data_IF_491291377735
#
_entry.id   IF_491291377735
#
_cell.length_a   1.000
_cell.length_b   1.000
_cell.length_c   1.000
_cell.angle_alpha   90.00
_cell.angle_beta   90.00
_cell.angle_gamma   90.00
#
_symmetry.space_group_name_H-M   'P 1'
#
loop_
_entity.id
_entity.type
_entity.pdbx_description
1 polymer ?
#
# COMPACT_ATOMS: atom_id res chain seq x y z
N UNK A 1 11.29 -12.84 14.97
CA UNK A 1 12.26 -14.12 14.66
C UNK A 1 13.52 -13.97 14.32
N UNK A 2 14.46 -14.79 13.89
CA UNK A 2 15.78 -14.81 13.79
C UNK A 2 15.72 -15.95 12.85
N UNK A 3 15.94 -15.98 11.81
CA UNK A 3 15.93 -16.89 10.45
C UNK A 3 17.52 -16.67 9.33
N UNK A 4 17.87 -17.96 9.23
CA UNK A 4 19.31 -17.91 8.36
C UNK A 4 19.05 -18.31 7.30
N UNK A 5 19.85 -17.42 6.30
CA UNK A 5 19.88 -18.42 4.80
C UNK A 5 21.51 -18.98 4.17
N UNK A 6 21.59 -19.69 3.27
CA UNK A 6 22.72 -19.99 2.96
C UNK A 6 24.00 -19.25 2.71
N UNK A 7 23.53 -18.52 1.87
CA UNK A 7 23.55 -16.88 1.22
C UNK A 7 22.68 -16.01 0.67
N UNK A 8 23.49 -14.67 1.15
CA UNK A 8 22.96 -13.73 0.92
C UNK A 8 23.25 -12.48 -0.36
N UNK A 9 22.57 -12.23 -1.36
CA UNK A 9 23.08 -11.97 -2.35
C UNK A 9 22.94 -10.37 -2.80
N UNK A 10 23.14 -9.29 -2.84
CA UNK A 10 22.74 -7.88 -3.17
C UNK A 10 23.02 -7.93 -4.37
N UNK A 11 22.07 -7.16 -4.90
CA UNK A 11 22.05 -6.53 -6.52
C UNK A 11 22.54 -4.93 -6.58
N UNK A 12 23.18 -4.01 -6.33
CA UNK A 12 23.09 -2.67 -6.73
C UNK A 12 23.21 -2.65 -7.41
N UNK A 13 23.37 -3.15 -8.60
CA UNK A 13 23.90 -2.41 -10.47
C UNK A 13 22.87 -3.62 -11.09
N UNK A 14 22.08 -3.39 -11.35
CA UNK A 14 20.90 -4.36 -12.29
C UNK A 14 21.76 -5.29 -13.45
N UNK A 15 23.12 -4.55 -14.17
CA UNK A 15 23.75 -5.34 -14.81
C UNK A 15 24.73 -6.53 -14.55
N UNK A 16 24.41 -6.42 -12.78
CA UNK A 16 25.55 -7.82 -12.41
C UNK A 16 24.68 -9.20 -13.01
N UNK A 17 23.28 -8.76 -12.63
CA UNK A 17 22.36 -9.98 -13.32
C UNK A 17 22.85 -10.96 -14.44
N UNK A 18 23.54 -10.54 -15.49
CA UNK A 18 24.06 -10.50 -16.87
C UNK A 18 25.15 -11.57 -16.31
N UNK A 19 26.30 -11.30 -15.45
CA UNK A 19 27.27 -11.81 -14.88
C UNK A 19 27.16 -13.29 -14.32
N UNK A 20 25.87 -12.67 -13.32
CA UNK A 20 25.85 -14.16 -11.67
C UNK A 20 25.12 -14.91 -12.32
N UNK A 21 26.26 -15.91 -11.89
CA UNK A 21 26.20 -17.37 -12.17
C UNK A 21 24.93 -17.95 -11.40
N UNK A 22 23.60 -18.10 -11.93
CA UNK A 22 22.81 -18.29 -10.96
C UNK A 22 22.75 -20.27 -10.39
N UNK A 23 23.45 -20.76 -11.15
CA UNK A 23 23.59 -22.22 -11.17
C UNK A 23 24.52 -22.98 -9.97
N UNK A 24 25.43 -21.79 -9.67
CA UNK A 24 26.69 -21.81 -8.38
C UNK A 24 25.86 -21.68 -7.20
N UNK A 25 25.31 -20.50 -7.50
CA UNK A 25 24.38 -20.34 -6.07
C UNK A 25 23.86 -21.39 -5.03
N UNK A 26 23.56 -21.63 -4.18
CA UNK A 26 22.69 -22.19 -3.15
C UNK A 26 21.81 -22.96 -3.13
N UNK A 27 21.09 -23.48 -4.12
CA UNK A 27 19.45 -23.74 -3.96
C UNK A 27 18.59 -23.71 -2.76
N UNK A 28 17.38 -23.80 -2.86
CA UNK A 28 16.79 -22.74 -4.59
C UNK A 28 17.12 -21.07 -4.06
N UNK A 29 17.28 -20.42 -5.53
CA UNK A 29 17.04 -18.86 -5.71
C UNK A 29 15.87 -18.46 -5.04
N UNK A 30 15.76 -17.30 -4.16
CA UNK A 30 14.57 -16.87 -3.64
C UNK A 30 14.66 -15.37 -3.94
N UNK A 31 13.91 -14.52 -4.48
CA UNK A 31 14.06 -13.40 -4.86
C UNK A 31 13.24 -12.74 -3.83
N UNK A 32 13.56 -11.57 -3.07
CA UNK A 32 13.05 -10.91 -2.01
C UNK A 32 13.31 -9.09 -2.20
N UNK A 33 12.13 -8.59 -2.12
CA UNK A 33 12.63 -7.17 -1.22
C UNK A 33 12.52 -7.12 0.15
N UNK A 34 12.00 -6.12 0.61
CA UNK A 34 12.06 -5.86 2.14
C UNK A 34 11.54 -6.62 3.06
N UNK A 35 11.00 -8.02 2.65
CA UNK A 35 10.42 -8.95 3.51
C UNK A 35 9.22 -8.51 3.92
N UNK A 36 8.19 -7.75 4.17
CA UNK A 36 7.49 -7.08 4.90
C UNK A 36 5.98 -7.89 4.16
N UNK A 37 6.06 -8.99 3.59
CA UNK A 37 5.24 -9.72 3.49
C UNK A 37 5.29 -11.10 3.56
N UNK A 38 6.43 -11.28 4.08
CA UNK A 38 6.92 -13.19 4.25
C UNK A 38 7.09 -13.97 5.42
N UNK A 39 6.55 -14.71 5.70
CA UNK A 39 6.80 -15.23 6.99
C UNK A 39 7.92 -16.48 6.16
N UNK A 40 8.89 -16.63 6.89
CA UNK A 40 9.93 -17.61 7.02
C UNK A 40 9.72 -18.60 8.47
N UNK A 41 8.94 -19.73 8.24
CA UNK A 41 8.84 -20.85 9.35
C UNK A 41 10.14 -21.81 9.41
N UNK A 42 11.25 -21.80 8.81
CA UNK A 42 12.52 -22.14 8.92
C UNK A 42 13.81 -21.46 8.44
N UNK A 43 15.00 -21.74 9.05
CA UNK A 43 16.15 -21.10 8.09
C UNK A 43 15.62 -21.41 7.02
N UNK A 44 16.03 -20.72 5.95
CA UNK A 44 16.47 -20.76 4.07
C UNK A 44 17.59 -22.00 3.21
N UNK A 45 17.21 -22.61 2.40
CA UNK A 45 18.08 -23.88 2.33
C UNK A 45 18.80 -23.14 1.49
N UNK A 46 18.71 -22.09 0.83
CA UNK A 46 19.24 -21.63 -0.10
C UNK A 46 20.05 -20.02 -0.10
N UNK A 47 19.69 -19.61 -1.87
CA UNK A 47 20.39 -18.17 -1.45
C UNK A 47 19.05 -17.23 -1.40
N UNK A 48 18.89 -16.10 -0.34
CA UNK A 48 18.28 -14.95 -0.92
C UNK A 48 18.78 -13.88 -1.83
N UNK A 49 18.37 -13.62 -2.88
CA UNK A 49 18.39 -12.16 -3.80
C UNK A 49 17.60 -11.28 -3.22
N UNK A 50 18.06 -10.09 -3.19
CA UNK A 50 17.75 -8.85 -3.29
C UNK A 50 17.89 -7.99 -4.17
N UNK A 51 17.15 -7.07 -4.65
CA UNK A 51 17.34 -6.06 -5.33
C UNK A 51 17.77 -4.46 -4.54
N UNK A 52 19.10 -4.06 -4.43
CA UNK A 52 19.05 -2.82 -3.32
C UNK A 52 19.68 -1.84 -4.49
N UNK A 53 19.09 -1.77 -6.00
CA UNK A 53 19.02 -1.02 -6.63
C UNK A 53 18.09 -0.20 -6.21
N UNK A 54 18.91 1.57 -5.91
CA UNK A 54 18.25 2.80 -6.04
C UNK A 54 17.94 3.64 -7.19
N UNK A 55 17.00 4.78 -7.37
CA UNK A 55 16.59 5.62 -7.88
C UNK A 55 15.03 5.85 -8.37
N UNK A 56 15.10 7.43 -8.36
CA UNK A 56 14.17 7.60 -8.91
C UNK A 56 13.77 8.93 -10.30
N UNK A 57 13.37 8.59 -11.35
CA UNK A 57 13.48 9.59 -12.90
C UNK A 57 12.63 9.88 -13.35
N UNK A 58 12.33 11.35 -14.03
CA UNK A 58 11.62 11.17 -14.99
C UNK A 58 11.96 10.37 -16.41
N UNK A 59 10.74 10.02 -16.84
CA UNK A 59 11.09 9.61 -18.53
C UNK A 59 10.86 10.87 -19.58
N UNK A 60 11.49 11.42 -20.18
CA UNK A 60 11.65 12.31 -21.44
C UNK A 60 10.33 12.13 -22.37
N UNK A 61 9.66 12.08 -22.72
CA UNK A 61 8.62 11.61 -23.59
C UNK A 61 8.90 11.66 -25.04
N UNK A 62 10.79 11.92 -25.33
CA UNK A 62 10.87 12.00 -26.55
C UNK A 62 11.56 10.88 -27.42
N UNK A 63 12.09 9.59 -26.46
CA UNK A 63 12.55 8.63 -27.11
C UNK A 63 12.22 7.54 -26.21
N UNK A 64 10.97 6.52 -27.04
CA UNK A 64 10.81 5.34 -26.50
C UNK A 64 11.97 4.26 -26.66
N UNK A 65 13.20 5.05 -26.00
CA UNK A 65 14.53 4.06 -26.25
C UNK A 65 15.24 4.67 -24.90
N UNK A 66 15.82 4.05 -24.03
CA UNK A 66 16.42 4.37 -22.89
C UNK A 66 18.00 4.49 -23.46
N UNK A 67 17.96 5.55 -23.66
CA UNK A 67 19.45 5.98 -24.51
C UNK A 67 20.39 6.98 -23.44
N UNK A 68 20.84 6.12 -22.54
CA UNK A 68 22.20 6.86 -21.60
C UNK A 68 22.09 8.56 -21.45
N UNK A 69 21.07 9.60 -20.67
CA UNK A 69 21.33 10.03 -20.23
C UNK A 69 21.75 10.35 -19.25
N UNK A 70 23.37 10.84 -19.28
CA UNK A 70 24.05 11.12 -17.68
C UNK A 70 23.60 11.80 -17.20
N UNK A 71 22.43 13.19 -17.31
CA UNK A 71 21.84 14.36 -16.36
C UNK A 71 21.20 14.35 -15.75
N UNK A 72 20.51 12.80 -14.99
CA UNK A 72 19.69 13.43 -13.96
C UNK A 72 20.19 12.43 -12.59
N UNK A 73 21.25 12.84 -11.90
CA UNK A 73 21.81 12.34 -11.15
C UNK A 73 21.17 12.35 -9.71
N UNK A 74 20.47 11.63 -9.46
CA UNK A 74 20.13 12.11 -7.74
C UNK A 74 20.88 11.20 -6.79
N UNK A 75 21.08 11.93 -5.81
CA UNK A 75 22.63 12.06 -4.83
C UNK A 75 21.97 11.64 -3.72
N UNK A 76 21.98 10.90 -3.22
CA UNK A 76 21.97 10.33 -1.77
C UNK A 76 22.83 11.07 -0.71
N UNK A 77 22.05 11.93 -0.15
CA UNK A 77 22.28 12.39 1.33
C UNK A 77 23.20 11.57 1.89
N UNK A 78 24.34 11.52 3.01
CA UNK A 78 24.86 11.06 3.85
C UNK A 78 23.75 10.62 4.87
N UNK A 79 22.56 10.95 5.36
CA UNK A 79 21.49 11.12 6.24
C UNK A 79 20.58 9.76 5.21
N UNK A 80 20.43 9.09 4.17
CA UNK A 80 19.79 8.45 3.69
C UNK A 80 19.09 8.91 2.93
N UNK A 81 18.56 10.38 2.71
CA UNK A 81 17.55 11.51 2.23
C UNK A 81 18.06 11.27 0.56
N UNK A 82 17.21 10.68 -0.38
CA UNK A 82 17.30 11.67 -1.39
C UNK A 82 17.09 13.06 -1.92
N UNK A 83 18.16 13.75 -2.89
CA UNK A 83 17.59 15.16 -3.12
C UNK A 83 17.26 14.76 -4.44
N UNK A 84 16.65 15.73 -5.07
CA UNK A 84 16.42 15.98 -7.00
C UNK A 84 16.77 16.41 -7.27
N UNK A 85 17.07 17.13 -8.64
CA UNK A 85 17.79 17.99 -9.42
C UNK A 85 16.65 17.97 -10.71
N UNK A 86 15.38 18.76 -10.48
CA UNK A 86 14.68 18.47 -11.21
C UNK A 86 14.76 19.14 -12.53
N UNK A 87 14.49 18.59 -13.95
CA UNK A 87 14.79 19.65 -15.06
C UNK A 87 12.92 19.22 -15.48
N UNK A 88 12.69 21.17 -15.11
CA UNK A 88 11.31 21.01 -15.80
C UNK A 88 10.54 20.86 -17.09
N UNK A 89 10.00 19.51 -16.74
CA UNK A 89 9.05 19.40 -18.16
C UNK A 89 7.80 20.01 -18.40
N UNK A 90 7.50 21.39 -18.80
CA UNK A 90 6.49 21.65 -18.75
C UNK A 90 4.82 21.50 -19.94
N UNK A 91 4.41 21.11 -19.69
CA UNK A 91 3.02 21.17 -20.06
C UNK A 91 2.53 19.95 -20.17
N UNK A 92 2.34 18.30 -19.52
CA UNK A 92 2.11 17.37 -19.95
C UNK A 92 1.05 17.04 -18.88
N UNK A 93 -0.08 16.42 -19.19
CA UNK A 93 -1.29 16.22 -18.10
C UNK A 93 -0.28 14.79 -16.84
N UNK A 94 0.27 13.74 -17.92
CA UNK A 94 1.33 12.71 -17.19
C UNK A 94 2.47 12.72 -17.45
N UNK A 95 3.36 12.47 -16.03
CA UNK A 95 4.40 12.28 -16.24
C UNK A 95 4.65 10.95 -15.88
N UNK A 96 5.37 10.28 -17.02
CA UNK A 96 6.11 8.62 -16.41
C UNK A 96 7.50 8.78 -15.58
N UNK A 97 7.54 7.78 -14.81
CA UNK A 97 8.55 7.83 -13.50
C UNK A 97 9.04 6.44 -13.49
N UNK A 98 10.60 6.67 -13.92
CA UNK A 98 11.18 4.84 -13.53
C UNK A 98 12.12 5.30 -12.18
N UNK A 99 11.12 4.10 -11.33
CA UNK A 99 11.72 3.90 -9.75
C UNK A 99 12.54 2.35 -10.01
N UNK A 100 13.53 2.80 -9.82
CA UNK A 100 14.51 1.52 -9.63
C UNK A 100 14.02 0.25 -7.90
N UNK A 101 13.70 -0.60 -8.26
CA UNK A 101 13.07 -1.93 -7.88
C UNK A 101 14.06 -1.84 -6.25
N UNK A 102 14.78 -1.86 -5.48
CA UNK A 102 14.92 -1.64 -3.80
C UNK A 102 14.70 -0.18 -3.38
N UNK A 103 14.13 0.83 -4.19
CA UNK A 103 13.58 2.02 -3.45
C UNK A 103 12.35 1.92 -2.71
N UNK A 104 12.41 2.14 -1.76
CA UNK A 104 11.01 1.97 -0.46
C UNK A 104 9.91 2.73 -0.77
N UNK A 105 9.26 1.98 -1.03
CA UNK A 105 7.72 2.24 -1.78
C UNK A 105 6.87 3.83 -1.14
N UNK A 106 7.33 3.48 -0.21
CA UNK A 106 7.08 5.28 0.34
C UNK A 106 7.53 6.03 0.46
N UNK A 107 8.72 6.04 -0.02
CA UNK A 107 9.90 7.02 -0.44
C UNK A 107 9.63 7.69 -1.83
N UNK A 108 9.00 6.80 -2.71
CA UNK A 108 8.41 7.01 -3.75
C UNK A 108 6.88 7.71 -3.47
N UNK A 109 6.71 7.73 -2.30
CA UNK A 109 5.38 7.94 -2.65
C UNK A 109 5.27 9.72 -1.78
N UNK A 110 6.56 9.36 -1.04
CA UNK A 110 6.67 11.15 -0.45
C UNK A 110 7.30 12.04 -1.56
N UNK A 111 8.31 11.47 -2.44
CA UNK A 111 8.50 12.09 -3.79
C UNK A 111 8.32 12.53 -4.57
N UNK A 112 7.05 11.69 -4.66
CA UNK A 112 5.78 12.06 -5.33
C UNK A 112 5.02 13.47 -5.55
N UNK A 113 4.49 12.91 -3.77
CA UNK A 113 3.75 14.05 -3.52
C UNK A 113 4.80 15.82 -3.15
N UNK A 114 5.86 15.20 -2.97
CA UNK A 114 6.51 16.63 -2.99
C UNK A 114 6.96 17.32 -4.57
N UNK A 115 6.56 16.38 -5.60
CA UNK A 115 6.31 17.03 -7.13
C UNK A 115 4.96 17.50 -7.11
N UNK A 116 3.98 17.40 -6.31
CA UNK A 116 2.62 17.57 -6.79
C UNK A 116 2.03 16.72 -7.85
N UNK A 117 2.46 15.32 -7.92
CA UNK A 117 2.54 14.24 -8.88
C UNK A 117 1.06 13.43 -7.88
N UNK A 118 -0.16 13.41 -9.03
CA UNK A 118 -0.88 12.31 -8.04
C UNK A 118 -1.02 10.50 -8.92
N UNK A 119 -1.06 9.99 -7.81
CA UNK A 119 -1.27 8.45 -7.90
C UNK A 119 -1.12 7.58 -6.93
N UNK A 120 0.22 7.63 -6.26
CA UNK A 120 0.54 6.75 -5.28
C UNK A 120 0.31 7.60 -3.83
N UNK A 121 -0.40 8.81 -3.60
CA UNK A 121 -0.54 8.94 -2.24
C UNK A 121 -1.32 8.05 -1.11
N UNK A 122 -2.50 7.42 -1.80
CA UNK A 122 -3.28 6.81 -1.44
C UNK A 122 -2.01 5.69 -1.02
N UNK A 123 -1.09 5.25 -1.11
CA UNK A 123 -0.61 3.53 -0.76
C UNK A 123 0.40 4.32 0.19
N UNK A 124 0.32 5.20 0.67
CA UNK A 124 1.50 5.65 1.70
C UNK A 124 1.93 5.14 2.76
N UNK A 125 3.02 5.12 3.82
CA UNK A 125 3.11 4.24 4.20
C UNK A 125 2.61 2.42 4.16
N UNK A 126 3.03 1.73 3.23
CA UNK A 126 2.71 0.98 2.84
C UNK A 126 4.73 0.31 3.11
N UNK A 127 4.86 -0.62 3.93
CA UNK A 127 5.87 -1.46 3.80
C UNK A 127 6.44 -2.14 2.67
N UNK A 128 7.84 -1.76 2.52
CA UNK A 128 8.58 -3.00 1.23
C UNK A 128 8.79 -1.89 0.36
N UNK A 129 9.67 -2.54 -0.51
CA UNK A 129 10.13 -2.02 -1.99
C UNK A 129 9.26 -2.00 -3.44
N UNK A 130 9.45 -1.23 -3.99
CA UNK A 130 8.94 -0.57 -5.49
C UNK A 130 8.90 -2.25 -6.32
N UNK A 131 9.57 -2.74 -6.46
CA UNK A 131 9.87 -3.92 -7.21
C UNK A 131 8.86 -5.42 -6.46
N UNK A 132 8.93 -5.15 -5.62
CA UNK A 132 7.72 -5.79 -4.37
C UNK A 132 6.55 -5.57 -4.74
N UNK A 133 5.98 -4.53 -4.91
CA UNK A 133 5.20 -3.56 -4.61
C UNK A 133 4.39 -4.06 -6.16
N UNK A 134 5.03 -4.13 -7.39
CA UNK A 134 4.53 -4.48 -9.06
C UNK A 134 4.30 -6.24 -8.68
N UNK A 135 4.85 -6.77 -7.92
CA UNK A 135 4.53 -8.49 -7.62
C UNK A 135 3.32 -8.57 -7.21
N UNK A 136 3.31 -7.77 -6.09
CA UNK A 136 2.20 -8.57 -4.33
C UNK A 136 0.82 -7.64 -5.50
N UNK A 137 0.84 -6.65 -6.54
CA UNK A 137 0.01 -5.73 -6.53
C UNK A 137 -0.61 -4.82 -5.34
N UNK A 138 -0.03 -4.34 -4.86
CA UNK A 138 0.00 -3.72 -3.09
C UNK A 138 -1.23 -2.89 -3.39
N UNK A 139 -2.14 -2.58 -2.54
CA UNK A 139 -3.46 -1.35 -2.81
C UNK A 139 -3.63 -1.04 -1.34
N UNK A 140 -4.16 -0.25 -0.91
CA UNK A 140 -4.68 0.28 0.16
C UNK A 140 -5.52 1.57 -0.55
N UNK A 141 -6.76 1.79 0.53
CA UNK A 141 -7.33 3.04 0.46
C UNK A 141 -8.16 3.50 -1.04
N UNK A 142 -8.10 2.29 -1.69
CA UNK A 142 -9.38 2.31 -2.87
C UNK A 142 -8.24 2.65 -4.34
N UNK A 143 -6.87 2.25 -4.12
CA UNK A 143 -5.97 2.64 -4.97
C UNK A 143 -5.37 1.13 -5.20
N UNK A 144 -5.43 0.70 -6.08
CA UNK A 144 -3.98 -0.10 -6.03
C UNK A 144 -2.74 0.04 -7.38
N UNK A 145 -1.79 -0.78 -6.69
CA UNK A 145 -0.38 -0.17 -7.77
C UNK A 145 -0.86 -0.41 -9.30
N UNK A 146 -1.15 -1.44 -9.89
CA UNK A 146 -1.71 -2.01 -10.82
C UNK A 146 -2.58 -0.37 -12.08
N UNK A 147 -2.97 0.64 -11.15
CA UNK A 147 -3.72 1.78 -11.36
C UNK A 147 -2.46 3.02 -11.85
N UNK A 148 -1.30 2.67 -11.24
CA UNK A 148 -0.71 3.97 -12.07
C UNK A 148 0.93 2.97 -12.46
N UNK A 149 1.07 1.61 -12.56
CA UNK A 149 1.87 1.03 -13.34
C UNK A 149 1.77 1.25 -14.82
N UNK A 150 2.60 1.64 -15.27
CA UNK A 150 2.79 1.52 -17.00
C UNK A 150 3.20 0.34 -17.86
N UNK A 151 4.97 0.28 -17.38
CA UNK A 151 5.97 -0.80 -17.61
C UNK A 151 6.54 -1.29 -16.21
N UNK A 152 7.11 -2.94 -16.38
CA UNK A 152 7.79 -3.56 -15.44
C UNK A 152 8.64 -3.99 -16.10
N UNK A 153 10.27 -3.03 -15.58
CA UNK A 153 11.20 -3.80 -16.04
C UNK A 153 11.93 -4.85 -15.29
N UNK A 154 12.44 -5.85 -16.07
CA UNK A 154 12.58 -7.46 -15.49
C UNK A 154 14.26 -8.08 -16.18
N UNK A 155 14.64 -8.90 -15.50
CA UNK A 155 15.86 -9.78 -15.95
C UNK A 155 14.84 -11.18 -16.01
N UNK A 156 14.89 -11.70 -17.19
CA UNK A 156 14.52 -13.03 -17.37
C UNK A 156 15.90 -13.75 -17.14
N UNK A 157 15.53 -14.73 -15.85
CA UNK A 157 16.21 -15.40 -15.60
C UNK A 157 16.59 -16.84 -16.69
N UNK A 158 15.83 -17.33 -17.59
CA UNK A 158 15.81 -18.11 -18.39
C UNK A 158 16.85 -17.28 -20.01
N UNK A 159 15.75 -16.36 -20.56
CA UNK A 159 16.79 -15.77 -21.62
C UNK A 159 18.15 -14.97 -21.04
N UNK A 160 18.26 -14.82 -20.29
CA UNK A 160 19.22 -13.86 -19.43
C UNK A 160 19.22 -12.56 -20.10
N UNK A 161 18.29 -12.14 -20.28
CA UNK A 161 18.39 -10.99 -20.97
C UNK A 161 17.33 -9.95 -19.74
N UNK A 162 17.42 -8.69 -20.27
CA UNK A 162 16.32 -7.29 -20.20
C UNK A 162 15.14 -7.19 -20.47
N UNK A 163 13.65 -7.18 -19.82
CA UNK A 163 12.56 -7.06 -20.70
C UNK A 163 11.94 -5.87 -20.39
N UNK A 164 11.34 -5.41 -21.38
CA UNK A 164 10.31 -4.19 -20.61
C UNK A 164 8.69 -5.04 -20.91
N UNK A 165 8.13 -5.18 -19.79
CA UNK A 165 6.42 -5.70 -19.59
C UNK A 165 5.41 -5.16 -19.52
N UNK A 166 4.76 -4.71 -20.34
CA UNK A 166 3.58 -3.74 -20.26
C UNK A 166 2.70 -4.16 -19.14
N UNK A 167 2.40 -3.24 -17.79
CA UNK A 167 1.53 -3.51 -17.11
C UNK A 167 0.20 -3.65 -17.29
N UNK A 168 -0.24 -3.63 -18.55
CA UNK A 168 -1.92 -4.00 -19.18
C UNK A 168 -1.31 -6.00 -19.33
N UNK A 169 -0.18 -6.42 -19.06
CA UNK A 169 0.15 -8.32 -19.54
C UNK A 169 0.61 -8.66 -18.14
N UNK A 170 0.49 -7.90 -16.76
CA UNK A 170 1.30 -8.58 -15.89
C UNK A 170 0.05 -9.00 -15.44
N UNK A 171 -1.34 -9.57 -16.18
CA UNK A 171 -2.43 -10.31 -15.35
C UNK A 171 -2.92 -9.61 -13.99
N UNK A 172 -2.37 -8.37 -13.65
CA UNK A 172 -2.97 -7.81 -12.12
C UNK A 172 -4.00 -8.17 -12.00
N UNK A 173 -4.55 -8.41 -10.95
CA UNK A 173 -5.94 -8.60 -9.84
C UNK A 173 -5.62 -8.47 -8.87
N UNK A 174 -6.60 -8.67 -7.75
CA UNK A 174 -6.77 -8.31 -6.23
C UNK A 174 -5.74 -8.86 -5.74
N UNK A 175 -4.68 -8.33 -5.10
CA UNK A 175 -3.61 -9.43 -4.60
C UNK A 175 -2.88 -9.98 -5.75
N UNK A 176 -3.11 -10.09 -7.33
CA UNK A 176 -2.43 -10.45 -7.78
C UNK A 176 -1.83 -10.43 -9.04
N UNK A 177 -0.57 -11.23 -9.21
CA UNK A 177 -0.12 -10.84 -11.19
C UNK A 177 0.70 -12.04 -11.47
N UNK A 178 0.86 -12.23 -12.80
CA UNK A 178 1.20 -13.62 -13.22
C UNK A 178 3.03 -13.71 -12.55
N UNK A 179 3.38 -12.57 -11.68
CA UNK A 179 5.03 -13.10 -11.35
C UNK A 179 4.53 -13.64 -9.85
N UNK A 180 3.33 -13.15 -9.12
CA UNK A 180 3.25 -14.71 -8.20
C UNK A 180 2.63 -16.12 -8.44
N UNK A 181 2.04 -16.37 -9.85
CA UNK A 181 1.67 -17.67 -9.94
C UNK A 181 2.96 -17.98 -11.32
N UNK A 182 1.95 -17.81 -12.85
CA UNK A 182 2.87 -18.68 -14.12
C UNK A 182 4.30 -18.05 -14.64
N UNK A 183 4.67 -16.60 -13.67
CA UNK A 183 6.06 -16.33 -14.36
C UNK A 183 6.70 -16.38 -12.61
N UNK A 184 6.42 -16.91 -11.58
CA UNK A 184 7.07 -16.74 -10.40
C UNK A 184 8.41 -17.66 -10.43
N UNK A 185 9.22 -16.98 -10.24
CA UNK A 185 10.82 -17.44 -10.01
C UNK A 185 11.33 -17.06 -11.57
N UNK A 186 10.90 -16.85 -12.66
CA UNK A 186 11.30 -16.78 -13.71
C UNK A 186 12.04 -14.75 -13.79
N UNK A 187 11.20 -13.92 -13.65
CA UNK A 187 11.49 -12.53 -13.24
C UNK A 187 11.74 -12.27 -12.05
N UNK A 188 12.94 -11.31 -12.76
CA UNK A 188 13.71 -10.23 -11.10
C UNK A 188 13.18 -8.88 -11.57
N UNK A 189 12.52 -8.54 -10.90
CA UNK A 189 12.16 -7.11 -11.40
C UNK A 189 13.66 -5.76 -10.85
N UNK A 190 14.05 -5.23 -11.72
CA UNK A 190 14.89 -4.37 -11.46
C UNK A 190 14.30 -2.87 -11.40
N UNK A 191 13.13 -2.36 -12.53
CA UNK A 191 12.34 -1.29 -12.13
C UNK A 191 11.25 -1.41 -12.14
N UNK A 192 10.20 -0.22 -12.46
CA UNK A 192 8.82 -0.01 -12.34
C UNK A 192 8.74 1.47 -12.83
N UNK A 193 8.02 1.33 -13.89
CA UNK A 193 7.91 3.09 -14.72
C UNK A 193 6.10 2.61 -14.22
N UNK A 194 6.12 4.06 -13.53
CA UNK A 194 5.02 4.62 -13.25
C UNK A 194 4.53 5.48 -13.70
N UNK A 195 2.96 5.98 -13.96
CA UNK A 195 2.22 7.21 -14.84
C UNK A 195 1.47 7.20 -14.14
N UNK A 196 2.04 8.66 -13.81
CA UNK A 196 1.57 9.69 -12.80
C UNK A 196 1.03 11.01 -13.23
N UNK A 197 -0.23 11.79 -12.36
CA UNK A 197 -0.85 12.99 -13.10
C UNK A 197 -0.69 14.18 -12.59
N UNK A 198 -0.06 14.90 -13.31
CA UNK A 198 0.41 16.21 -12.73
C UNK A 198 -0.97 17.10 -12.19
N UNK A 199 -2.73 16.78 -12.66
CA UNK A 199 -3.77 17.47 -12.44
C UNK A 199 -4.24 16.50 -11.32
N UNK A 200 -4.73 17.30 -10.56
CA UNK A 200 -5.58 16.52 -9.11
C UNK A 200 -6.86 15.85 -9.63
N UNK A 201 -6.48 14.48 -9.22
CA UNK A 201 -7.02 13.21 -9.33
C UNK A 201 -7.68 12.46 -7.63
N UNK A 202 -7.94 13.00 -7.10
CA UNK A 202 -8.25 12.65 -5.66
C UNK A 202 -9.09 11.34 -5.49
N UNK A 203 -8.74 10.41 -4.97
CA UNK A 203 -9.60 9.35 -4.23
C UNK A 203 -9.93 9.30 -2.85
N UNK A 204 -10.51 9.97 -2.86
CA UNK A 204 -11.20 9.94 -1.36
C UNK A 204 -12.21 9.12 -0.09
N UNK A 205 -12.87 8.27 -1.36
CA UNK A 205 -14.09 7.64 -0.94
C UNK A 205 -13.71 6.23 -0.26
N UNK A 206 -12.60 5.83 0.48
CA UNK A 206 -12.27 4.68 0.68
C UNK A 206 -11.52 4.74 2.46
N UNK A 207 -11.80 3.71 3.33
CA UNK A 207 -11.23 4.04 4.29
C UNK A 207 -11.20 5.28 5.28
N UNK A 208 -12.06 5.42 5.39
CA UNK A 208 -12.30 7.23 6.39
C UNK A 208 -11.18 8.35 5.82
N UNK A 209 -10.97 8.38 4.54
CA UNK A 209 -9.75 9.38 4.34
C UNK A 209 -10.86 10.67 3.76
N UNK A 210 -11.87 11.09 3.28
CA UNK A 210 -12.53 12.06 3.25
C UNK A 210 -12.95 12.61 4.96
N UNK A 211 -13.10 11.38 5.18
CA UNK A 211 -13.77 12.20 6.78
C UNK A 211 -12.81 12.60 7.91
N UNK A 212 -11.79 11.91 7.38
CA UNK A 212 -10.27 12.35 8.13
C UNK A 212 -9.78 13.61 7.70
N UNK A 213 -9.73 13.87 6.45
CA UNK A 213 -9.16 15.52 5.63
C UNK A 213 -10.62 15.94 6.18
N UNK A 214 -11.49 16.19 6.29
CA UNK A 214 -12.34 16.99 6.57
C UNK A 214 -12.25 17.44 8.33
N UNK A 215 -12.52 16.60 8.83
CA UNK A 215 -11.57 16.47 10.04
C UNK A 215 -10.44 17.63 10.37
N UNK A 216 -9.57 17.46 9.94
CA UNK A 216 -7.99 17.88 9.58
C UNK A 216 -8.57 19.59 9.11
N UNK A 217 -9.64 19.93 7.82
CA UNK A 217 -9.48 21.14 7.65
C UNK A 217 -10.43 21.81 8.47
N UNK A 218 -11.17 21.29 9.51
CA UNK A 218 -11.96 22.11 10.10
C UNK A 218 -11.61 22.38 11.02
N UNK A 219 -10.22 21.46 12.30
CA UNK A 219 -8.98 21.69 12.98
C UNK A 219 -8.39 22.94 12.48
N UNK A 220 -7.76 23.17 11.15
CA UNK A 220 -7.20 24.15 10.85
C UNK A 220 -7.91 25.44 10.43
N UNK A 221 -9.16 25.10 10.27
CA UNK A 221 -10.38 26.98 10.34
C UNK A 221 -10.07 27.10 11.57
N UNK A 222 -10.94 26.49 12.59
CA UNK A 222 -11.12 26.49 13.49
C UNK A 222 -9.29 26.85 14.97
N UNK A 223 -8.37 26.90 14.02
CA UNK A 223 -7.38 27.14 14.76
C UNK A 223 -6.58 28.66 13.87
N UNK A 224 -6.63 28.63 13.08
CA UNK A 224 -6.80 29.85 12.10
C UNK A 224 -7.81 31.28 12.82
N UNK A 225 -8.89 30.68 13.23
CA UNK A 225 -9.92 32.01 13.49
C UNK A 225 -9.72 32.26 14.81
N UNK A 226 -8.38 31.59 15.83
CA UNK A 226 -8.15 32.18 16.98
C UNK A 226 -7.08 33.34 16.17
N UNK A 227 -6.50 33.62 15.75
CA UNK A 227 -5.48 34.47 15.17
C UNK A 227 -5.56 35.66 13.77
N UNK A 228 -6.62 35.32 13.33
CA UNK A 228 -7.42 36.37 12.46
C UNK A 228 -8.99 36.57 12.37
N UNK A 229 -8.99 38.16 13.14
CA UNK A 229 -10.24 38.68 13.77
C UNK A 229 -11.63 38.63 12.68
N UNK A 230 -11.15 38.09 11.21
CA UNK A 230 -12.04 38.41 10.12
C UNK A 230 -13.12 37.35 9.64
N UNK A 231 -12.60 35.97 10.40
CA UNK A 231 -13.04 34.32 9.63
C UNK A 231 -14.35 33.95 10.83
N UNK A 232 -14.85 34.14 10.76
CA UNK A 232 -16.25 33.44 11.36
C UNK A 232 -16.81 31.94 10.64
N UNK A 233 -16.63 31.09 11.58
CA UNK A 233 -17.11 29.91 11.34
C UNK A 233 -18.47 29.01 11.70
N UNK A 234 -19.55 28.84 11.34
CA UNK A 234 -20.73 28.38 11.77
C UNK A 234 -20.93 27.31 11.50
N UNK A 235 -21.34 26.15 12.43
CA UNK A 235 -21.62 24.61 12.21
C UNK A 235 -22.77 24.50 12.46
N UNK A 236 -23.76 24.14 11.38
CA UNK A 236 -25.15 24.43 11.33
C UNK A 236 -25.68 22.35 11.66
N UNK A 237 -26.42 22.18 12.55
CA UNK A 237 -26.81 21.30 13.39
C UNK A 237 -27.16 19.62 12.27
N UNK A 238 -27.10 20.12 10.85
CA UNK A 238 -26.90 18.75 9.59
C UNK A 238 -25.10 18.77 9.41
N UNK A 239 -24.48 18.55 10.40
CA UNK A 239 -23.08 18.33 9.98
C UNK A 239 -22.50 19.65 9.03
N UNK A 240 -23.05 20.72 8.35
CA UNK A 240 -22.63 21.60 7.40
C UNK A 240 -21.71 22.22 8.09
N UNK A 241 -20.74 23.20 7.52
CA UNK A 241 -20.01 24.13 7.99
C UNK A 241 -19.80 25.45 6.77
N UNK A 242 -20.43 26.45 7.28
CA UNK A 242 -20.10 27.60 6.53
C UNK A 242 -18.82 28.74 6.72
N UNK A 243 -17.98 28.53 6.36
CA UNK A 243 -16.99 29.91 6.05
C UNK A 243 -17.67 31.59 5.56
N UNK A 244 -17.30 32.22 6.54
CA UNK A 244 -17.92 33.68 6.54
C UNK A 244 -16.29 34.75 6.39
N UNK A 245 -15.88 34.91 5.11
CA UNK A 245 -15.05 35.34 5.02
C UNK A 245 -14.95 37.08 4.96
N UNK A 246 -14.98 38.09 5.82
CA UNK A 246 -14.83 39.20 5.89
C UNK A 246 -13.79 40.03 4.66
N UNK A 247 -14.19 40.60 3.33
CA UNK A 247 -12.69 41.26 2.53
C UNK A 247 -12.28 42.56 3.97
N UNK A 248 -11.19 43.04 3.16
CA UNK A 248 -10.59 44.19 3.33
C UNK A 248 -11.81 45.65 3.52
N UNK A 249 -12.66 45.26 2.89
CA UNK A 249 -13.87 46.28 2.54
C UNK A 249 -14.89 46.30 3.71
N UNK A 250 -14.93 45.68 4.80
CA UNK A 250 -15.87 45.11 5.08
C UNK A 250 -17.03 44.46 4.99
N UNK A 251 -17.52 43.85 3.25
CA UNK A 251 -18.55 43.08 2.66
C UNK A 251 -18.14 41.89 3.26
N UNK A 252 -19.15 41.29 3.94
CA UNK A 252 -18.90 39.80 4.04
C UNK A 252 -19.80 38.94 2.82
N UNK A 253 -18.90 38.21 2.20
CA UNK A 253 -19.02 37.10 1.40
C UNK A 253 -19.73 35.37 2.24
N UNK A 254 -21.22 35.00 1.60
CA UNK A 254 -20.85 34.11 2.55
C UNK A 254 -20.82 33.02 1.23
N UNK A 255 -19.57 32.44 1.09
CA UNK A 255 -19.55 31.29 0.61
C UNK A 255 -20.02 29.85 0.84
N UNK A 256 -21.03 29.97 0.67
CA UNK A 256 -21.78 28.37 1.11
C UNK A 256 -21.42 27.51 -0.03
N UNK A 257 -20.22 27.22 0.29
CA UNK A 257 -19.85 25.38 -0.54
C UNK A 257 -19.84 24.65 0.40
N UNK A 258 -20.60 23.28 -0.12
CA UNK A 258 -20.36 22.56 0.95
C UNK A 258 -18.67 21.96 1.25
N UNK A 259 -18.31 21.92 2.31
CA UNK A 259 -17.37 21.43 2.80
C UNK A 259 -16.62 20.24 2.06
N UNK A 260 -17.57 19.19 1.61
CA UNK A 260 -17.07 18.24 0.73
C UNK A 260 -16.73 19.21 -0.56
N UNK A 261 -17.52 19.84 -1.28
CA UNK A 261 -16.42 20.89 -2.94
C UNK A 261 -15.11 21.56 -2.38
N UNK A 262 -15.31 21.93 -1.26
CA UNK A 262 -13.66 22.34 -0.81
C UNK A 262 -12.68 22.00 -0.20
N UNK A 263 -12.50 20.76 -0.19
CA UNK A 263 -12.22 19.67 0.12
C UNK A 263 -11.34 19.14 -1.18
N UNK A 264 -12.11 19.09 -2.25
CA UNK A 264 -11.59 18.10 -3.52
C UNK A 264 -10.99 19.23 -4.30
N UNK A 265 -11.27 20.16 -4.02
CA UNK A 265 -10.34 21.59 -4.87
C UNK A 265 -9.34 22.33 -3.97
N UNK A 266 -8.90 21.91 -2.85
CA UNK A 266 -8.10 22.44 -2.32
C UNK A 266 -6.89 21.34 -1.79
N UNK A 267 -7.39 19.81 -1.72
CA UNK A 267 -6.26 18.94 -1.24
C UNK A 267 -5.20 18.33 -2.26
N UNK A 268 -3.98 18.36 -1.67
CA UNK A 268 -2.69 18.04 -2.62
C UNK A 268 -2.56 16.90 -2.02
N UNK A 269 -1.66 16.24 -2.90
CA UNK A 269 -1.26 14.79 -2.93
C UNK A 269 -0.65 14.35 -1.57
N UNK A 270 0.31 15.61 -1.31
CA UNK A 270 0.82 15.65 0.11
C UNK A 270 -0.18 15.63 1.56
N UNK A 271 -1.26 16.27 1.04
CA UNK A 271 -2.25 16.26 2.79
C UNK A 271 -2.74 14.85 2.67
N UNK A 272 -2.98 14.26 1.54
CA UNK A 272 -3.75 12.83 1.52
C UNK A 272 -2.59 11.82 2.22
N UNK A 273 -1.55 12.28 1.70
CA UNK A 273 -0.45 11.17 2.09
C UNK A 273 -0.21 11.46 3.72
N UNK A 274 -0.33 12.28 3.95
CA UNK A 274 -0.47 12.65 6.00
C UNK A 274 -1.49 12.08 6.44
N UNK A 275 -2.72 12.40 5.48
CA UNK A 275 -3.81 12.05 6.28
C UNK A 275 -3.92 10.13 6.31
N UNK A 276 -3.70 9.68 4.97
CA UNK A 276 -3.38 8.39 5.36
C UNK A 276 -2.28 7.96 6.24
N UNK A 277 -1.32 8.54 6.32
CA UNK A 277 0.03 8.20 7.30
C UNK A 277 -0.86 8.28 8.99
N UNK A 278 -1.43 9.11 8.83
CA UNK A 278 -2.30 9.18 10.22
C UNK A 278 -2.96 7.77 10.72
N UNK A 279 -4.14 8.15 9.65
CA UNK A 279 -4.75 6.68 10.08
C UNK A 279 -3.98 5.43 9.62
N UNK A 280 -3.05 5.29 9.30
CA UNK A 280 -2.66 3.64 9.30
C UNK A 280 -1.73 3.25 10.85
N UNK A 281 -1.19 4.75 11.22
CA UNK A 281 -0.69 5.03 12.72
C UNK A 281 -1.35 4.39 13.86
N UNK A 282 -2.78 5.34 13.60
CA UNK A 282 -3.71 4.90 14.45
C UNK A 282 -3.86 3.27 14.94
N UNK A 283 -4.02 2.55 13.49
CA UNK A 283 -4.49 1.48 13.24
C UNK A 283 -3.34 -0.06 13.38
N UNK A 284 -2.61 0.17 12.44
CA UNK A 284 -1.07 -0.52 12.78
C UNK A 284 -0.72 -0.52 13.53
N UNK A 285 0.35 -1.57 13.83
CA UNK A 285 1.89 -1.73 14.47
C UNK A 285 2.46 -1.46 13.73
N UNK A 286 3.42 -0.16 15.06
CA UNK A 286 4.57 -0.20 14.16
C UNK A 286 6.25 -1.06 14.14
N UNK A 287 6.63 -1.40 12.60
CA UNK A 287 7.16 -2.72 12.46
C UNK A 287 8.38 -2.30 13.17
N UNK A 288 9.05 -1.18 13.71
CA UNK A 288 9.81 -0.88 14.64
C UNK A 288 10.13 -1.64 15.73
N UNK A 289 8.43 -1.49 16.29
CA UNK A 289 8.21 -1.66 18.04
C UNK A 289 7.71 -2.74 17.69
N UNK A 290 7.21 -3.65 16.92
CA UNK A 290 6.60 -5.19 17.11
C UNK A 290 6.15 -5.57 15.67
N UNK A 291 7.14 -6.87 15.44
CA UNK A 291 7.18 -7.80 13.77
C UNK A 291 5.76 -8.28 14.19
N UNK A 292 5.70 -7.96 12.37
CA UNK A 292 4.55 -8.25 11.55
C UNK A 292 4.63 -8.75 10.39
N UNK A 293 3.50 -9.57 9.28
CA UNK A 293 4.18 -9.12 7.98
C UNK A 293 2.67 -8.65 7.37
N UNK A 294 2.25 -7.60 7.66
CA UNK A 294 1.17 -6.80 7.45
C UNK A 294 -0.18 -7.43 7.96
N UNK A 295 -1.24 -7.16 6.75
CA UNK A 295 -2.24 -7.81 6.65
C UNK A 295 -1.96 -9.41 6.27
N UNK A 296 -2.59 -10.09 7.01
CA UNK A 296 -2.48 -11.72 7.47
C UNK A 296 -3.34 -12.15 6.19
N UNK A 297 -4.46 -12.01 6.07
CA UNK A 297 -5.38 -12.61 5.04
C UNK A 297 -5.68 -11.54 4.07
N UNK A 298 -6.38 -12.29 2.75
CA UNK A 298 -6.87 -11.45 1.72
C UNK A 298 -8.42 -11.25 2.10
N UNK A 299 -9.47 -10.21 2.04
CA UNK A 299 -10.54 -10.17 2.10
C UNK A 299 -11.60 -11.15 0.96
N UNK A 300 -12.37 -12.12 1.73
CA UNK A 300 -12.87 -13.08 0.31
C UNK A 300 -13.81 -11.92 -0.19
N UNK A 301 -13.73 -12.50 -1.70
CA UNK A 301 -15.19 -12.63 -2.43
C UNK A 301 -15.64 -13.47 -2.67
N UNK A 302 -17.35 -13.40 -2.49
CA UNK A 302 -18.18 -14.34 -2.45
C UNK A 302 -19.53 -14.00 -3.21
N UNK A 303 -19.93 -15.50 -3.69
CA UNK A 303 -21.36 -14.85 -4.16
C UNK A 303 -22.16 -14.47 -3.33
N UNK A 304 -22.80 -13.82 -4.11
CA UNK A 304 -24.19 -12.83 -3.17
C UNK A 304 -25.26 -13.86 -2.46
N UNK A 305 -25.79 -15.01 -3.08
CA UNK A 305 -26.39 -16.03 -2.01
C UNK A 305 -25.65 -16.43 -0.82
N UNK A 306 -24.50 -16.54 -0.70
CA UNK A 306 -23.58 -16.60 0.09
C UNK A 306 -23.86 -15.48 1.37
N UNK A 307 -23.01 -14.47 0.46
CA UNK A 307 -23.58 -13.15 1.67
C UNK A 307 -24.46 -12.96 2.55
N UNK A 308 -25.53 -13.37 1.62
CA UNK A 308 -27.23 -13.25 2.34
C UNK A 308 -27.19 -14.20 3.86
N UNK A 309 -26.44 -15.15 3.73
CA UNK A 309 -26.36 -16.11 5.04
C UNK A 309 -25.53 -15.94 5.68
N UNK A 310 -24.81 -15.25 5.49
CA UNK A 310 -23.55 -14.45 6.38
C UNK A 310 -24.28 -13.51 7.08
N UNK A 311 -25.47 -12.54 6.65
CA UNK A 311 -26.31 -11.34 6.71
C UNK A 311 -26.88 -11.95 8.11
N UNK A 312 -27.64 -12.94 7.53
CA UNK A 312 -28.46 -14.33 8.51
C UNK A 312 -27.84 -14.55 9.75
N UNK A 313 -26.82 -15.08 9.89
CA UNK A 313 -26.08 -15.56 11.10
C UNK A 313 -25.49 -13.87 11.46
N UNK A 314 -25.20 -12.59 11.05
CA UNK A 314 -24.81 -11.73 11.96
C UNK A 314 -26.16 -10.90 12.67
N UNK A 315 -27.18 -10.87 11.93
CA UNK A 315 -28.42 -10.52 12.89
C UNK A 315 -28.70 -11.18 13.54
N UNK A 316 -28.53 -12.60 13.69
CA UNK A 316 -29.36 -13.64 15.00
C UNK A 316 -28.15 -13.40 16.05
N UNK A 317 -27.10 -13.16 15.36
CA UNK A 317 -25.98 -12.91 17.04
C UNK A 317 -26.22 -11.37 17.29
N UNK A 318 -26.61 -10.40 16.69
CA UNK A 318 -26.93 -9.04 16.92
C UNK A 318 -27.70 -8.31 17.21
N UNK A 319 -28.63 -8.98 16.56
CA UNK A 319 -29.84 -7.81 16.68
C UNK A 319 -30.11 -7.52 14.90
N UNK A 320 -31.42 -7.33 14.30
CA UNK A 320 -32.26 -7.38 13.08
C UNK A 320 -31.83 -6.36 12.21
N UNK A 321 -31.58 -5.65 13.24
CA UNK A 321 -30.78 -4.00 12.17
C UNK A 321 -29.26 -3.85 12.18
N UNK A 322 -28.35 -5.59 12.42
CA UNK A 322 -27.28 -5.25 12.34
C UNK A 322 -26.70 -5.57 10.94
N UNK A 323 -25.84 -4.24 10.41
CA UNK A 323 -25.25 -4.39 9.16
C UNK A 323 -24.58 -5.17 8.84
N UNK A 324 -24.07 -5.78 7.49
CA UNK A 324 -22.70 -6.58 8.01
C UNK A 324 -21.56 -5.64 6.84
N UNK A 325 -20.55 -5.26 7.08
CA UNK A 325 -19.74 -4.54 6.10
C UNK A 325 -19.69 -5.14 4.87
N UNK A 326 -19.38 -4.70 3.65
CA UNK A 326 -18.65 -5.47 2.54
C UNK A 326 -19.32 -4.17 1.58
N UNK A 327 -18.58 -4.96 0.22
CA UNK A 327 -18.54 -3.98 -0.84
C UNK A 327 -18.78 -4.84 -1.86
N UNK A 328 -19.53 -4.20 -3.02
CA UNK A 328 -20.25 -4.86 -4.58
C UNK A 328 -18.19 -4.92 -4.95
N UNK A 329 -18.74 -5.90 -5.69
CA UNK A 329 -17.40 -6.47 -6.62
C UNK A 329 -18.07 -6.85 -7.64
N UNK A 330 -18.84 -6.21 -9.38
CA UNK A 330 -20.24 -6.61 -9.96
C UNK A 330 -21.02 -7.48 -9.44
N UNK A 331 -20.97 -8.66 -9.80
CA UNK A 331 -22.37 -9.36 -8.73
C UNK A 331 -21.79 -10.06 -7.73
N UNK A 332 -20.73 -10.07 -7.07
CA UNK A 332 -19.92 -11.18 -6.15
C UNK A 332 -19.90 -9.76 -4.81
N UNK A 333 -19.50 -9.94 -3.81
CA UNK A 333 -19.43 -9.05 -2.66
C UNK A 333 -17.86 -9.29 -1.97
N UNK A 334 -17.10 -8.89 -1.93
CA UNK A 334 -16.10 -8.47 -0.96
C UNK A 334 -16.56 -8.28 0.69
N UNK A 335 -16.32 -9.37 1.63
CA UNK A 335 -16.34 -9.31 2.99
C UNK A 335 -15.44 -8.89 3.47
N UNK A 336 -15.29 -7.93 4.52
CA UNK A 336 -13.70 -7.58 5.09
C UNK A 336 -13.56 -8.62 6.33
N UNK A 337 -12.51 -9.38 6.12
CA UNK A 337 -12.00 -10.26 6.58
C UNK A 337 -11.32 -9.91 8.69
N UNK A 338 -11.04 -8.64 8.35
CA UNK A 338 -11.02 -8.29 9.30
C UNK A 338 -12.34 -8.28 10.55
N UNK A 339 -13.35 -7.97 10.00
CA UNK A 339 -14.58 -8.02 10.41
C UNK A 339 -15.16 -9.39 10.92
N UNK A 340 -14.57 -10.77 10.09
CA UNK A 340 -15.17 -11.65 10.48
C UNK A 340 -14.36 -12.56 11.50
N UNK A 341 -13.02 -11.59 11.41
CA UNK A 341 -11.96 -12.43 12.95
C UNK A 341 -12.63 -11.22 13.82
N UNK A 342 -13.11 -10.34 14.39
CA UNK A 342 -13.15 -9.91 15.55
C UNK A 342 -14.83 -10.27 15.31
N UNK A 343 -15.30 -10.55 14.63
CA UNK A 343 -16.90 -11.89 14.99
C UNK A 343 -16.45 -12.95 15.35
N UNK A 344 -15.41 -13.20 15.45
CA UNK A 344 -14.96 -14.62 15.64
C UNK A 344 -14.48 -14.74 17.44
N UNK A 345 -14.27 -13.27 17.71
CA UNK A 345 -13.48 -13.25 18.92
C UNK A 345 -11.97 -12.92 18.60
N UNK A 346 -11.47 -13.28 17.70
CA UNK A 346 -10.28 -13.29 18.28
C UNK A 346 -9.43 -11.70 18.24
N UNK A 347 -10.19 -10.79 18.11
CA UNK A 347 -9.22 -9.53 18.34
C UNK A 347 -8.70 -9.68 19.76
N UNK A 348 -7.33 -9.56 19.61
CA UNK A 348 -6.42 -9.13 21.03
C UNK A 348 -6.22 -10.74 20.99
N UNK A 349 -6.40 -11.97 20.74
CA UNK A 349 -5.93 -13.08 21.41
C UNK A 349 -4.81 -13.38 20.96
N UNK A 350 -4.15 -14.42 21.65
CA UNK A 350 -3.00 -14.47 22.32
C UNK A 350 -2.84 -16.20 21.83
N UNK A 351 -1.84 -16.60 21.58
CA UNK A 351 -1.15 -17.89 21.48
C UNK A 351 0.17 -18.38 21.54
N UNK A 352 0.73 -18.51 22.48
CA UNK A 352 1.87 -18.42 22.61
C UNK A 352 2.44 -16.59 22.90
N UNK A 353 3.47 -16.81 22.13
CA UNK A 353 4.28 -15.31 21.88
C UNK A 353 3.46 -14.30 20.04
N UNK A 354 2.57 -15.33 19.30
CA UNK A 354 1.88 -14.53 18.65
C UNK A 354 0.62 -14.26 19.14
N UNK A 355 0.21 -12.84 18.30
CA UNK A 355 -1.56 -12.35 18.36
C UNK A 355 -1.77 -11.43 17.47
N UNK A 356 -2.95 -11.58 17.61
CA UNK A 356 -4.00 -11.03 16.51
C UNK A 356 -4.01 -9.78 17.08
N UNK A 357 -3.55 -8.44 16.60
CA UNK A 357 -3.79 -7.19 17.10
C UNK A 357 -4.77 -6.52 17.50
N UNK A 358 -4.66 -6.53 18.46
CA UNK A 358 -5.81 -5.36 19.08
C UNK A 358 -6.40 -4.13 18.28
N UNK A 359 -6.00 -3.43 17.28
CA UNK A 359 -6.51 -2.03 17.02
C UNK A 359 -6.71 -2.47 15.51
N UNK A 360 -6.18 -4.14 14.85
CA UNK A 360 -6.49 -4.63 13.95
C UNK A 360 -6.88 -5.46 13.32
N UNK A 361 -7.54 -6.21 13.59
CA UNK A 361 -7.79 -7.78 13.24
C UNK A 361 -7.04 -8.60 12.17
N UNK A 362 -6.77 -7.97 11.12
CA UNK A 362 -6.63 -8.37 10.20
C UNK A 362 -5.07 -8.97 10.18
N UNK A 363 -3.99 -8.08 11.26
CA UNK A 363 -3.12 -8.26 11.58
C UNK A 363 -2.42 -9.64 12.31
N UNK A 364 -1.37 -10.13 12.51
CA UNK A 364 -0.96 -11.52 13.21
C UNK A 364 0.61 -10.69 13.60
N UNK A 365 0.63 -10.16 14.87
CA UNK A 365 2.27 -9.80 15.43
C UNK A 365 2.43 -10.63 16.43
N UNK A 366 4.11 -10.73 16.38
CA UNK A 366 4.92 -11.08 17.34
C UNK A 366 4.56 -10.13 18.62
N UNK A 367 3.99 -10.67 19.33
CA UNK A 367 3.84 -9.15 20.88
C UNK A 367 4.72 -9.75 21.58
N UNK A 368 5.89 -10.83 21.55
CA UNK A 368 6.78 -10.59 23.05
C UNK A 368 7.97 -10.82 21.84
N UNK A 369 8.02 -10.58 20.77
CA UNK A 369 9.46 -10.39 19.96
C UNK A 369 10.18 -11.75 19.86
N UNK A 370 9.37 -13.12 20.89
CA UNK A 370 9.67 -14.07 20.39
C UNK A 370 9.14 -15.39 20.28
N UNK A 371 8.07 -14.74 19.64
CA UNK A 371 7.01 -16.01 18.56
C UNK A 371 7.60 -16.88 17.69
N UNK A 372 7.49 -18.02 18.14
CA UNK A 372 7.69 -18.99 16.95
C UNK A 372 7.00 -18.91 15.64
N UNK A 373 7.65 -19.56 14.68
CA UNK A 373 6.57 -19.99 13.24
C UNK A 373 5.46 -20.50 13.47
N UNK A 374 5.57 -21.63 14.02
CA UNK A 374 4.47 -22.77 14.93
C UNK A 374 3.22 -21.98 15.69
N UNK A 375 3.55 -20.99 16.53
CA UNK A 375 2.31 -20.51 17.12
C UNK A 375 2.20 -19.60 16.17
N UNK A 376 2.55 -18.86 15.06
CA UNK A 376 1.53 -18.17 14.34
C UNK A 376 1.03 -18.86 13.32
N UNK A 377 1.45 -19.89 12.24
CA UNK A 377 1.10 -20.78 11.95
C UNK A 377 -0.47 -21.54 12.98
N UNK A 378 -0.03 -21.69 14.00
CA UNK A 378 -1.13 -22.51 14.85
C UNK A 378 -2.27 -21.29 15.10
N UNK A 379 -2.25 -20.34 15.01
CA UNK A 379 -2.51 -19.09 15.32
C UNK A 379 -3.79 -18.72 13.75
N UNK A 380 -3.07 -18.72 12.89
CA UNK A 380 -3.75 -18.52 11.46
C UNK A 380 -4.41 -19.53 11.46
N UNK A 381 -4.37 -21.29 11.24
CA UNK A 381 -5.17 -21.99 11.68
C UNK A 381 -6.24 -21.72 11.71
N UNK A 382 -6.38 -21.42 13.46
CA UNK A 382 -7.33 -21.31 14.28
C UNK A 382 -8.20 -20.45 13.69
N UNK A 383 -7.48 -19.05 13.09
CA UNK A 383 -8.23 -18.04 12.76
C UNK A 383 -9.19 -19.27 11.54
N UNK A 384 -8.44 -19.36 10.87
CA UNK A 384 -9.04 -20.02 9.36
C UNK A 384 -10.47 -20.89 9.78
N UNK A 385 -10.16 -21.76 10.69
CA UNK A 385 -10.94 -22.88 10.69
C UNK A 385 -11.99 -22.42 11.59
N UNK A 386 -11.97 -21.86 12.27
CA UNK A 386 -13.02 -21.08 12.65
C UNK A 386 -14.14 -20.08 11.94
N UNK A 387 -13.70 -19.31 11.14
CA UNK A 387 -13.86 -18.35 9.81
C UNK A 387 -14.89 -19.85 9.39
N UNK A 388 -14.49 -20.45 8.49
CA UNK A 388 -15.18 -21.62 7.98
C UNK A 388 -16.36 -21.99 8.62
N UNK A 389 -15.62 -22.57 9.96
CA UNK A 389 -17.11 -23.53 10.55
C UNK A 389 -18.27 -22.48 10.48
N UNK A 390 -18.19 -21.23 11.02
CA UNK A 390 -19.33 -20.02 11.17
C UNK A 390 -19.53 -20.16 10.32
N UNK A 391 -18.45 -19.34 9.08
CA UNK A 391 -19.50 -18.59 7.55
C UNK A 391 -19.58 -19.22 6.72
N UNK A 392 -18.59 -20.92 6.61
CA UNK A 392 -18.22 -21.20 5.54
C UNK A 392 -17.35 -20.78 4.39
N UNK A 393 -16.81 -19.71 4.83
CA UNK A 393 -15.53 -19.33 4.41
C UNK A 393 -13.64 -19.71 4.40
N UNK A 394 -13.20 -20.07 3.42
CA UNK A 394 -11.98 -20.31 3.46
C UNK A 394 -11.23 -19.18 3.57
N UNK A 395 -10.73 -18.61 4.57
CA UNK A 395 -9.49 -17.65 4.11
C UNK A 395 -8.00 -17.89 3.90
N UNK A 396 -7.83 -16.82 2.82
CA UNK A 396 -6.28 -17.44 2.36
C UNK A 396 -5.53 -15.97 2.92
N UNK A 397 -4.05 -16.81 3.22
CA UNK A 397 -3.58 -15.87 3.69
C UNK A 397 -2.65 -15.14 2.63
N UNK A 398 -2.38 -13.79 2.52
CA UNK A 398 -1.97 -12.66 1.58
C UNK A 398 -0.38 -12.97 1.98
N UNK A 399 0.18 -12.41 3.14
CA UNK A 399 1.55 -13.30 4.01
C UNK A 399 2.01 -14.50 2.84
N UNK A 400 3.57 -14.88 2.86
CA UNK A 400 3.49 -15.95 1.60
C UNK A 400 4.86 -16.50 2.32
N UNK A 401 4.36 -17.52 2.95
CA UNK A 401 5.04 -18.71 3.84
C UNK A 401 6.27 -18.86 3.36
N UNK A 402 7.80 -19.40 3.88
CA UNK A 402 8.58 -19.42 3.05
C UNK A 402 9.51 -20.32 3.98
#
# INVERSE_FOLDING_TARGET
MKVSCRAYVEITDPEDLLTLDFDSLPQPVFVMGGGSNLLFTKDFPGTVLHMGNQGIRFLDSASGSARNDKNTVVSTKADGSASVISTKAEGRVEKSVRVEAGVVFDDFCAWAAEQGLWGPENLSLIPGEVGASAVQNIGAYGVEAKDIIDTVHAFDRITRTFVDIPGADCGYGYRASLFKTDWKGRYIITAVTFRLSAVPRPRLDYGGVRKALEARFLDFASGSARNDKNTVISTKADGSASVISTKADGSASVISTKVEDRVEKSVTPQMIRETVIGIRREKLPDPEEIGSAGSFFCNPVIERDHFEKIVAIAKAENGPEYEVPHYDVGERVKVPAAWMIDQCGFKGMKLGGAQVYPKQPLVIVNATGEATPDEIIALEQRVIGTIRDKYGIELHPEVEHV
#
